data_IF_358177248538
#
_entry.id   IF_358177248538
#
_cell.length_a   1.000
_cell.length_b   1.000
_cell.length_c   1.000
_cell.angle_alpha   90.00
_cell.angle_beta   90.00
_cell.angle_gamma   90.00
#
_symmetry.space_group_name_H-M   'P 1'
#
loop_
_entity.id
_entity.type
_entity.pdbx_description
1 polymer ?
#
# COMPACT_ATOMS: atom_id res chain seq x y z
N UNK A 1 6.29 10.73 6.37
CA UNK A 1 7.54 10.07 5.64
C UNK A 1 7.32 8.85 5.78
N UNK A 2 7.38 8.10 4.55
CA UNK A 2 8.20 6.68 4.76
C UNK A 2 9.42 6.33 4.90
N UNK A 3 9.98 5.45 6.00
CA UNK A 3 11.16 4.86 6.48
C UNK A 3 11.84 4.05 5.06
N UNK A 4 10.96 3.53 4.42
CA UNK A 4 11.45 1.96 3.43
C UNK A 4 10.37 2.58 2.29
N UNK A 5 11.16 2.02 0.64
CA UNK A 5 9.98 2.01 -0.39
C UNK A 5 9.16 1.14 -0.35
N UNK A 6 9.21 -0.09 0.25
CA UNK A 6 8.26 -1.33 0.37
C UNK A 6 8.28 -1.47 1.95
N UNK A 7 6.74 -1.16 2.15
CA UNK A 7 6.20 -1.24 3.69
C UNK A 7 4.87 -2.05 3.63
N UNK A 8 4.87 -3.07 4.61
CA UNK A 8 3.68 -3.88 4.90
C UNK A 8 2.68 -3.01 5.51
N UNK A 9 1.60 -4.11 5.24
CA UNK A 9 0.10 -3.20 5.59
C UNK A 9 0.10 -2.75 7.20
N UNK A 10 0.95 -3.65 8.24
CA UNK A 10 0.64 -3.54 9.78
C UNK A 10 1.81 -1.77 9.54
N UNK A 11 3.01 -2.01 8.59
CA UNK A 11 4.20 -0.55 9.07
C UNK A 11 2.94 0.33 8.78
N UNK A 12 2.27 0.40 7.94
CA UNK A 12 1.70 1.44 7.25
C UNK A 12 0.43 2.24 8.23
N UNK A 13 -0.08 0.81 8.46
CA UNK A 13 -1.33 1.46 9.68
C UNK A 13 -0.53 2.16 10.87
N UNK A 14 0.41 2.15 11.17
CA UNK A 14 1.15 2.65 12.03
C UNK A 14 1.41 3.82 12.15
N UNK A 15 1.59 4.36 10.67
CA UNK A 15 1.44 5.69 10.39
C UNK A 15 0.42 6.55 10.01
N UNK A 16 -1.08 5.70 10.21
CA UNK A 16 -1.68 6.44 10.40
C UNK A 16 -3.10 6.12 8.98
N UNK A 17 -2.84 5.38 8.00
CA UNK A 17 -3.33 4.88 6.86
C UNK A 17 -4.14 3.98 7.22
N UNK A 18 -5.67 3.83 6.97
CA UNK A 18 -6.41 3.00 7.39
C UNK A 18 -6.06 1.51 6.53
N UNK A 19 -6.18 0.66 7.02
CA UNK A 19 -6.23 -0.78 6.95
C UNK A 19 -7.38 -1.10 5.34
N UNK A 20 -8.58 -0.64 5.39
CA UNK A 20 -9.61 -0.81 4.34
C UNK A 20 -9.18 0.02 2.90
N UNK A 21 -8.33 1.09 2.99
CA UNK A 21 -7.65 1.51 2.17
C UNK A 21 -6.60 0.68 0.97
N UNK A 22 -5.89 -0.16 1.94
CA UNK A 22 -4.73 -0.58 1.89
C UNK A 22 -5.04 -1.88 1.24
N UNK A 23 -6.47 -2.18 1.36
CA UNK A 23 -6.61 -3.49 0.86
C UNK A 23 -7.33 -3.22 -0.22
N UNK A 24 -7.88 -2.13 -0.41
CA UNK A 24 -8.46 -1.71 -1.88
C UNK A 24 -7.52 -1.69 -2.60
N UNK A 25 -6.58 -1.04 -2.39
CA UNK A 25 -5.37 -0.83 -3.47
C UNK A 25 -4.72 -2.20 -3.71
N UNK A 26 -4.27 -3.17 -2.79
CA UNK A 26 -4.33 -4.36 -3.19
C UNK A 26 -5.46 -5.32 -4.31
N UNK A 27 -6.16 -5.08 -3.79
CA UNK A 27 -7.03 -5.88 -4.54
C UNK A 27 -7.67 -5.02 -6.12
N UNK A 28 -7.13 -4.14 -6.51
CA UNK A 28 -7.74 -3.26 -7.63
C UNK A 28 -6.76 -3.84 -8.52
N UNK A 29 -7.40 -4.31 -9.52
CA UNK A 29 -7.05 -4.86 -10.88
C UNK A 29 -6.22 -3.92 -11.59
N UNK A 30 -5.04 -4.41 -12.36
CA UNK A 30 -3.88 -3.59 -13.13
C UNK A 30 -3.24 -3.02 -12.00
N UNK A 31 -3.20 -2.47 -10.68
CA UNK A 31 -2.57 -2.02 -9.75
C UNK A 31 -1.53 -2.34 -10.08
N UNK A 32 -0.33 -1.32 -9.85
CA UNK A 32 1.23 -1.66 -9.59
C UNK A 32 2.06 -1.09 -8.04
N UNK A 33 0.98 -0.36 -7.32
CA UNK A 33 1.54 -0.16 -5.80
C UNK A 33 1.76 -1.49 -5.05
N UNK A 34 0.98 -2.43 -4.52
CA UNK A 34 1.16 -3.68 -4.21
C UNK A 34 1.26 -4.44 -4.53
N UNK A 35 2.59 -5.28 -4.22
CA UNK A 35 3.36 -6.26 -4.53
C UNK A 35 3.48 -7.60 -3.71
N UNK A 36 3.04 -8.58 -3.43
CA UNK A 36 3.37 -10.10 -3.50
C UNK A 36 4.25 -10.62 -3.58
N UNK A 37 5.41 -11.32 -2.48
CA UNK A 37 6.37 -11.20 -3.28
C UNK A 37 6.43 -13.42 -3.24
N UNK A 38 5.19 -13.60 -2.32
CA UNK A 38 5.27 -15.34 -2.53
C UNK A 38 4.02 -15.67 -2.73
N UNK A 39 3.09 -16.38 -3.01
CA UNK A 39 1.81 -17.06 -3.60
C UNK A 39 1.59 -16.53 -1.97
N UNK A 40 1.86 -16.58 -0.98
CA UNK A 40 1.08 -16.63 0.26
C UNK A 40 1.80 -15.68 1.09
N UNK A 41 2.47 -14.91 0.43
CA UNK A 41 3.48 -13.66 1.08
C UNK A 41 2.89 -12.59 1.59
N UNK A 42 3.37 -11.93 2.34
CA UNK A 42 2.43 -10.44 3.09
C UNK A 42 2.96 -9.47 1.84
N UNK A 43 1.76 -8.69 2.11
CA UNK A 43 1.50 -7.54 0.53
C UNK A 43 2.39 -6.79 1.42
N UNK A 44 3.36 -6.33 0.12
CA UNK A 44 4.02 -5.22 0.41
C UNK A 44 3.69 -4.09 -0.66
N UNK A 45 3.92 -2.74 -0.07
CA UNK A 45 3.38 -1.47 -0.74
C UNK A 45 4.72 -0.47 -1.11
N UNK A 46 4.37 -0.40 -2.26
CA UNK A 46 5.36 0.67 -3.02
C UNK A 46 5.13 2.20 -2.80
N UNK A 47 5.78 2.59 -1.51
CA UNK A 47 5.26 3.90 -0.87
C UNK A 47 5.73 4.98 -1.81
N UNK A 48 6.63 4.88 -3.23
CA UNK A 48 6.89 5.43 -3.79
C UNK A 48 5.89 6.20 -4.47
N UNK A 49 5.04 5.27 -5.09
CA UNK A 49 3.60 5.51 -5.82
C UNK A 49 2.31 6.22 -4.57
N UNK A 50 2.34 5.95 -3.52
CA UNK A 50 1.80 5.45 -2.23
C UNK A 50 0.80 6.62 -2.06
N UNK A 51 1.64 8.14 -2.10
CA UNK A 51 0.81 9.65 -1.35
C UNK A 51 0.14 9.95 -3.03
N UNK A 52 0.50 9.44 -4.19
CA UNK A 52 -0.21 9.82 -5.56
C UNK A 52 -1.69 8.97 -5.48
N UNK A 53 -1.44 7.86 -4.83
CA UNK A 53 -2.63 7.09 -4.92
C UNK A 53 -3.63 7.38 -3.46
N UNK A 54 -2.86 7.83 -2.59
CA UNK A 54 -3.39 7.89 -1.49
C UNK A 54 -4.62 9.42 -1.96
N UNK A 55 -3.75 10.93 -2.22
CA UNK A 55 -4.19 12.44 -2.89
C UNK A 55 -5.75 11.73 -3.87
N UNK A 56 -5.77 10.74 -4.66
CA UNK A 56 -6.66 10.71 -5.63
C UNK A 56 -7.70 9.52 -5.25
N UNK A 57 -7.28 8.86 -4.57
CA UNK A 57 -8.27 8.47 -3.58
C UNK A 57 -9.26 9.60 -2.23
N UNK A 58 -8.67 10.64 -1.81
CA UNK A 58 -8.98 12.05 -0.84
C UNK A 58 -9.86 13.16 -0.97
N UNK A 59 -10.04 12.70 -2.62
CA UNK A 59 -10.60 13.88 -3.11
C UNK A 59 -12.52 14.06 -3.08
#
# INVERSE_FOLDING_TARGET
>A
MYQKRFMTIPELQRLGIPKKVLYEICHTPGQRIAVQFNKNGTWRIDTSKLDEELKRRAV
#
